data_IF_374014378811
#
_entry.id   IF_374014378811
#
_cell.length_a   1.000
_cell.length_b   1.000
_cell.length_c   1.000
_cell.angle_alpha   90.00
_cell.angle_beta   90.00
_cell.angle_gamma   90.00
#
_symmetry.space_group_name_H-M   'P 1'
#
loop_
_entity.id
_entity.type
_entity.pdbx_description
1 polymer ?
#
# COMPACT_ATOMS: atom_id res chain seq x y z
N UNK A 1 -12.61 3.30 -29.98
CA UNK A 1 -11.75 3.68 -29.03
C UNK A 1 -10.88 5.11 -29.31
N UNK A 2 -11.07 6.31 -28.99
CA UNK A 2 -10.21 7.00 -30.03
C UNK A 2 -8.54 7.33 -29.03
N UNK A 3 -7.88 7.50 -29.83
CA UNK A 3 -6.56 7.30 -29.78
C UNK A 3 -6.11 8.85 -28.80
N UNK A 4 -5.59 8.64 -27.84
CA UNK A 4 -5.06 9.56 -26.44
C UNK A 4 -3.61 9.77 -27.93
N UNK A 5 -3.62 11.19 -28.11
CA UNK A 5 -2.06 11.89 -28.85
C UNK A 5 -1.50 11.85 -27.50
N UNK A 6 0.21 11.52 -27.87
CA UNK A 6 0.97 12.11 -26.85
C UNK A 6 1.81 13.34 -27.69
N UNK A 7 1.69 13.86 -26.84
CA UNK A 7 2.55 15.31 -27.60
C UNK A 7 3.94 15.33 -26.85
N UNK A 8 4.84 14.81 -27.51
CA UNK A 8 6.03 15.18 -27.22
C UNK A 8 6.60 16.58 -27.33
N UNK A 9 7.32 17.32 -26.41
CA UNK A 9 7.46 18.76 -25.77
C UNK A 9 8.68 19.49 -26.83
N UNK A 10 8.96 18.66 -27.31
CA UNK A 10 10.64 18.89 -28.52
C UNK A 10 10.13 19.89 -30.06
N UNK A 11 8.96 19.99 -29.62
CA UNK A 11 8.50 20.69 -31.24
C UNK A 11 8.68 22.33 -31.00
N UNK A 12 9.23 22.59 -30.19
CA UNK A 12 9.87 24.16 -29.46
C UNK A 12 11.32 24.76 -30.20
N UNK A 13 12.18 23.89 -30.83
CA UNK A 13 13.70 23.94 -30.93
C UNK A 13 13.63 24.31 -32.32
N UNK A 14 13.10 23.99 -33.54
CA UNK A 14 13.59 23.92 -34.74
C UNK A 14 12.87 24.91 -35.63
N UNK A 15 11.96 25.60 -35.26
CA UNK A 15 11.14 26.58 -36.09
C UNK A 15 12.10 27.91 -36.17
N UNK A 16 13.38 28.33 -35.74
CA UNK A 16 14.09 29.60 -35.55
C UNK A 16 15.14 29.44 -36.69
N UNK A 17 15.54 28.33 -37.24
CA UNK A 17 16.78 28.20 -38.17
C UNK A 17 16.39 27.87 -39.95
N UNK A 18 15.09 28.35 -40.35
CA UNK A 18 15.21 28.29 -41.59
C UNK A 18 14.76 29.82 -42.33
N UNK A 19 15.08 31.40 -41.22
CA UNK A 19 15.05 32.55 -41.73
C UNK A 19 16.25 33.00 -42.23
N UNK A 20 16.68 32.40 -42.87
CA UNK A 20 18.12 33.51 -43.38
C UNK A 20 18.47 32.39 -44.95
N UNK A 21 18.23 33.35 -46.22
CA UNK A 21 19.38 32.69 -47.14
C UNK A 21 18.56 32.55 -48.71
N UNK A 22 17.76 33.47 -49.12
CA UNK A 22 17.18 33.62 -50.28
C UNK A 22 18.59 33.73 -51.05
N UNK A 23 19.38 32.76 -51.59
CA UNK A 23 20.34 33.27 -53.01
C UNK A 23 19.95 32.69 -54.59
N UNK A 24 19.79 33.68 -55.12
CA UNK A 24 18.78 33.69 -56.64
C UNK A 24 20.45 32.84 -57.23
N UNK A 25 20.79 31.83 -57.69
CA UNK A 25 21.41 31.76 -58.89
C UNK A 25 20.25 30.51 -60.12
N UNK A 26 20.77 30.76 -61.43
CA UNK A 26 20.64 30.66 -62.60
C UNK A 26 19.58 29.09 -63.02
N UNK A 27 19.19 29.55 -63.74
CA UNK A 27 18.90 28.55 -64.98
C UNK A 27 19.53 27.67 -65.23
N UNK A 28 19.30 26.06 -64.79
CA UNK A 28 19.73 24.89 -65.69
C UNK A 28 18.54 24.01 -65.80
N UNK A 29 18.62 24.41 -67.17
CA UNK A 29 17.65 23.14 -67.67
C UNK A 29 18.13 21.78 -67.87
N UNK A 30 17.50 21.39 -67.60
CA UNK A 30 17.51 19.09 -67.66
C UNK A 30 16.16 18.43 -67.51
N UNK A 31 15.39 17.83 -68.29
CA UNK A 31 14.17 17.12 -67.89
C UNK A 31 14.32 15.44 -67.19
N UNK A 32 14.20 15.44 -66.47
CA UNK A 32 14.21 14.47 -65.36
C UNK A 32 13.96 14.08 -64.20
N UNK A 33 12.47 13.75 -64.13
CA UNK A 33 11.44 13.10 -62.89
C UNK A 33 12.00 14.38 -62.14
N UNK A 34 11.02 15.16 -61.97
CA UNK A 34 10.13 15.73 -60.53
C UNK A 34 9.71 14.98 -60.15
N UNK A 35 10.24 13.83 -59.41
CA UNK A 35 8.95 13.00 -58.05
C UNK A 35 8.39 14.06 -57.37
N UNK A 36 7.17 14.50 -57.07
CA UNK A 36 6.43 14.87 -56.46
C UNK A 36 6.51 14.50 -54.89
N UNK A 37 7.83 15.61 -54.24
CA UNK A 37 7.47 14.53 -52.97
C UNK A 37 6.31 15.68 -52.51
N UNK A 38 5.26 15.04 -51.92
CA UNK A 38 3.68 15.26 -51.53
C UNK A 38 4.22 16.10 -50.06
N UNK A 39 3.92 17.14 -49.77
CA UNK A 39 4.02 18.08 -48.61
C UNK A 39 3.87 17.26 -47.43
N UNK A 40 5.15 16.77 -46.48
CA UNK A 40 4.97 15.62 -45.58
C UNK A 40 3.86 16.55 -44.40
N UNK A 41 2.45 16.06 -44.13
CA UNK A 41 1.59 16.46 -42.96
C UNK A 41 2.15 16.27 -41.69
N UNK A 42 1.66 16.85 -40.74
CA UNK A 42 1.67 16.51 -39.35
C UNK A 42 2.11 15.14 -38.81
N UNK A 43 0.60 14.67 -39.54
CA UNK A 43 0.69 13.35 -39.16
C UNK A 43 1.64 12.42 -39.13
N UNK A 44 2.49 13.02 -40.75
CA UNK A 44 3.66 12.05 -40.93
C UNK A 44 4.81 12.53 -40.27
N UNK A 45 5.12 13.85 -39.61
CA UNK A 45 6.35 13.88 -38.57
C UNK A 45 6.06 13.38 -37.49
N UNK A 46 4.90 13.19 -36.63
CA UNK A 46 4.48 12.52 -35.59
C UNK A 46 4.88 11.11 -36.14
N UNK A 47 4.41 10.49 -36.83
CA UNK A 47 4.90 8.98 -37.44
C UNK A 47 5.80 8.68 -37.59
N UNK A 48 6.65 9.15 -38.02
CA UNK A 48 8.58 9.29 -38.30
C UNK A 48 9.29 9.29 -36.87
N UNK A 49 9.06 10.20 -35.65
CA UNK A 49 9.06 10.56 -34.39
C UNK A 49 8.79 9.44 -33.66
N UNK A 50 7.61 8.87 -33.90
CA UNK A 50 7.08 7.22 -32.60
C UNK A 50 7.92 6.44 -33.89
N UNK A 51 8.49 6.20 -35.00
CA UNK A 51 9.00 5.49 -35.35
C UNK A 51 10.48 5.34 -34.63
N UNK A 52 11.08 6.31 -34.42
CA UNK A 52 12.50 6.35 -34.15
C UNK A 52 12.66 6.08 -32.72
N UNK A 53 11.59 6.74 -31.64
CA UNK A 53 11.71 6.39 -30.49
C UNK A 53 11.41 4.90 -30.31
N UNK A 54 10.45 4.07 -31.03
CA UNK A 54 10.47 2.49 -30.59
C UNK A 54 11.26 1.64 -31.57
N UNK A 55 12.03 2.04 -32.42
CA UNK A 55 13.12 1.43 -33.36
C UNK A 55 13.85 0.04 -32.65
N UNK A 56 14.43 0.90 -31.64
CA UNK A 56 14.92 -0.19 -30.49
C UNK A 56 14.50 -0.46 -29.38
N UNK A 57 13.04 -0.66 -29.27
CA UNK A 57 12.44 -1.24 -28.10
C UNK A 57 11.72 -2.29 -28.34
N UNK A 58 11.67 -2.92 -27.35
CA UNK A 58 10.68 -4.44 -27.38
C UNK A 58 9.79 -4.28 -26.04
N UNK A 59 8.37 -5.36 -26.43
CA UNK A 59 8.02 -4.96 -24.89
C UNK A 59 7.52 -7.21 -25.37
N UNK A 60 7.19 -7.57 -23.78
CA UNK A 60 6.43 -9.26 -23.75
C UNK A 60 5.05 -8.96 -24.43
N UNK A 61 4.89 -10.17 -25.03
CA UNK A 61 3.44 -10.04 -25.77
C UNK A 61 3.03 -11.58 -24.84
N UNK A 62 2.58 -11.68 -23.77
CA UNK A 62 2.48 -12.26 -21.92
C UNK A 62 1.31 -12.37 -21.17
N UNK A 63 0.92 -12.97 -20.80
CA UNK A 63 0.21 -12.60 -19.59
C UNK A 63 0.84 -11.72 -18.10
N UNK A 64 1.59 -12.83 -18.09
CA UNK A 64 2.53 -12.21 -16.70
C UNK A 64 3.93 -12.10 -16.85
N UNK A 65 4.46 -12.25 -17.48
CA UNK A 65 6.23 -12.33 -17.86
C UNK A 65 6.40 -13.32 -18.88
N UNK A 66 7.70 -12.90 -19.28
CA UNK A 66 8.99 -13.53 -19.88
C UNK A 66 10.40 -13.44 -19.25
N UNK A 67 11.01 -15.11 -19.35
CA UNK A 67 12.05 -15.16 -18.66
C UNK A 67 13.93 -14.63 -19.32
N UNK A 68 14.00 -13.14 -18.76
CA UNK A 68 15.79 -13.04 -19.85
C UNK A 68 16.62 -13.91 -18.93
N UNK A 69 17.34 -14.50 -19.60
CA UNK A 69 18.19 -15.23 -19.73
C UNK A 69 19.93 -15.14 -19.64
N UNK A 70 20.96 -15.37 -18.97
CA UNK A 70 22.15 -15.28 -19.54
C UNK A 70 22.62 -15.30 -20.64
N UNK A 71 22.47 -16.53 -21.44
CA UNK A 71 22.58 -17.16 -22.26
C UNK A 71 21.26 -17.18 -23.05
N UNK A 72 21.43 -17.63 -24.83
CA UNK A 72 20.57 -17.51 -26.33
C UNK A 72 20.04 -19.04 -25.95
N UNK A 73 19.85 -19.84 -24.55
CA UNK A 73 19.58 -21.00 -24.94
C UNK A 73 17.85 -21.24 -23.80
N UNK A 74 16.82 -22.40 -23.47
CA UNK A 74 15.90 -22.40 -22.69
C UNK A 74 16.72 -22.97 -21.13
N UNK A 75 17.69 -23.28 -21.10
CA UNK A 75 18.71 -24.39 -19.89
C UNK A 75 19.39 -22.82 -18.94
N UNK A 76 19.51 -22.19 -20.19
CA UNK A 76 20.53 -21.15 -19.38
C UNK A 76 20.01 -20.87 -17.57
N UNK A 77 20.73 -19.96 -17.23
CA UNK A 77 20.68 -19.52 -15.41
C UNK A 77 19.45 -18.34 -15.73
N UNK A 78 18.16 -18.38 -15.03
CA UNK A 78 16.79 -16.93 -15.40
C UNK A 78 18.15 -15.73 -14.83
N UNK A 79 17.97 -14.68 -14.91
CA UNK A 79 18.82 -13.20 -14.63
C UNK A 79 17.72 -12.23 -14.04
N UNK A 80 16.88 -12.36 -15.02
CA UNK A 80 15.70 -11.41 -14.72
C UNK A 80 13.72 -12.15 -14.87
N UNK A 81 13.32 -11.26 -15.17
CA UNK A 81 12.01 -11.59 -15.55
C UNK A 81 11.65 -10.07 -16.21
N UNK A 82 10.71 -9.93 -17.43
CA UNK A 82 9.94 -9.29 -18.25
C UNK A 82 8.86 -8.83 -17.71
N UNK A 83 8.22 -8.50 -17.11
CA UNK A 83 6.96 -8.15 -16.85
C UNK A 83 5.88 -7.85 -17.90
N UNK A 84 4.62 -8.04 -18.30
CA UNK A 84 3.39 -7.61 -18.85
C UNK A 84 3.63 -6.01 -18.13
N UNK A 85 3.50 -5.26 -19.75
CA UNK A 85 3.85 -4.04 -19.52
C UNK A 85 4.95 -3.35 -18.91
N UNK A 86 6.21 -4.06 -19.50
CA UNK A 86 7.89 -3.27 -18.97
C UNK A 86 8.46 -3.81 -20.42
N UNK A 87 9.57 -2.79 -20.62
CA UNK A 87 9.84 -2.41 -21.75
C UNK A 87 11.10 -3.21 -21.82
N UNK A 88 11.91 -3.34 -22.49
CA UNK A 88 13.47 -3.53 -23.02
C UNK A 88 13.92 -3.14 -23.90
N UNK A 89 15.28 -2.27 -24.27
CA UNK A 89 16.09 -1.91 -24.85
C UNK A 89 16.84 -3.14 -25.98
N UNK A 90 16.81 -3.31 -26.99
CA UNK A 90 17.23 -4.13 -27.90
C UNK A 90 18.82 -3.78 -28.61
N UNK A 91 19.37 -4.87 -27.73
CA UNK A 91 20.86 -4.62 -27.64
C UNK A 91 21.29 -5.33 -28.94
N UNK A 92 20.47 -6.62 -29.14
CA UNK A 92 21.39 -7.26 -30.28
C UNK A 92 20.37 -8.66 -30.92
N UNK A 93 19.71 -8.50 -32.10
CA UNK A 93 18.33 -9.30 -32.61
C UNK A 93 18.80 -10.22 -33.17
N UNK A 94 18.75 -11.45 -32.94
CA UNK A 94 19.00 -12.93 -33.59
C UNK A 94 17.82 -13.34 -34.01
N UNK A 95 17.88 -15.07 -34.42
CA UNK A 95 17.26 -15.60 -35.68
C UNK A 95 15.65 -16.08 -34.42
N UNK A 96 16.24 -16.50 -33.62
CA UNK A 96 15.07 -17.22 -32.20
C UNK A 96 15.17 -16.41 -31.17
N UNK A 97 16.29 -15.53 -30.39
CA UNK A 97 16.69 -14.96 -28.97
C UNK A 97 17.13 -13.64 -29.43
N UNK A 98 16.59 -12.66 -28.83
CA UNK A 98 17.02 -11.05 -28.62
C UNK A 98 17.68 -11.00 -27.29
N UNK A 99 19.22 -10.66 -27.88
CA UNK A 99 19.81 -9.85 -26.39
C UNK A 99 19.21 -8.15 -25.81
N UNK A 100 18.82 -8.18 -24.77
CA UNK A 100 18.07 -7.26 -24.16
C UNK A 100 18.48 -6.75 -22.88
N UNK A 101 18.16 -5.35 -22.52
CA UNK A 101 18.48 -4.58 -21.19
C UNK A 101 17.51 -3.82 -20.97
N UNK A 102 16.87 -3.95 -19.58
CA UNK A 102 15.95 -3.84 -19.48
C UNK A 102 16.19 -3.28 -17.78
N UNK A 103 15.88 -1.99 -16.73
CA UNK A 103 16.31 -1.96 -15.97
C UNK A 103 17.62 -2.33 -15.49
N UNK A 104 18.08 -3.61 -14.78
CA UNK A 104 19.31 -4.18 -13.96
C UNK A 104 19.53 -5.43 -14.80
N UNK A 105 18.29 -5.38 -15.53
CA UNK A 105 18.93 -7.31 -16.18
C UNK A 105 19.50 -6.39 -17.63
N UNK A 106 20.32 -7.72 -17.91
CA UNK A 106 21.09 -7.63 -19.10
C UNK A 106 21.24 -9.43 -19.75
N UNK A 107 19.88 -9.60 -20.87
CA UNK A 107 20.59 -11.07 -21.36
C UNK A 107 19.37 -11.28 -22.22
N UNK A 108 19.34 -12.61 -22.68
CA UNK A 108 18.87 -13.32 -23.87
C UNK A 108 17.11 -13.74 -23.40
N UNK A 109 16.41 -13.19 -24.53
CA UNK A 109 14.81 -13.39 -24.48
C UNK A 109 14.03 -13.95 -25.74
N UNK A 110 13.55 -15.15 -25.97
CA UNK A 110 13.18 -15.79 -26.87
C UNK A 110 11.81 -14.93 -27.74
N UNK A 111 12.36 -14.53 -29.63
CA UNK A 111 11.93 -13.79 -29.95
C UNK A 111 10.21 -14.27 -29.72
N UNK A 112 9.67 -15.37 -29.92
CA UNK A 112 8.14 -15.78 -29.47
C UNK A 112 7.33 -15.00 -28.75
N UNK A 113 8.04 -14.51 -27.58
CA UNK A 113 7.12 -13.48 -26.65
C UNK A 113 7.19 -12.56 -27.13
N UNK A 114 8.16 -11.90 -28.02
CA UNK A 114 8.69 -10.52 -27.95
C UNK A 114 8.01 -9.81 -29.63
N UNK A 115 7.71 -8.44 -29.00
CA UNK A 115 7.18 -7.44 -30.19
C UNK A 115 8.27 -6.48 -30.24
N UNK A 116 8.49 -6.09 -31.22
CA UNK A 116 9.43 -4.94 -31.27
C UNK A 116 8.90 -3.77 -32.16
N UNK A 117 9.37 -2.81 -31.96
CA UNK A 117 9.12 -1.16 -33.07
C UNK A 117 7.66 -1.02 -32.53
N UNK A 118 7.17 -0.48 -33.39
CA UNK A 118 5.80 -0.65 -33.63
C UNK A 118 4.97 -1.16 -33.24
N UNK A 119 5.14 -2.56 -33.82
CA UNK A 119 4.14 -4.01 -32.41
C UNK A 119 4.62 -3.87 -31.28
N UNK A 120 5.68 -3.15 -30.79
CA UNK A 120 5.92 -3.13 -29.16
C UNK A 120 5.16 -1.93 -28.68
N UNK A 121 4.96 -0.65 -29.38
CA UNK A 121 4.04 0.73 -29.44
C UNK A 121 2.63 0.14 -29.28
N UNK A 122 1.66 -0.61 -30.04
CA UNK A 122 0.98 -1.12 -29.77
C UNK A 122 0.20 -2.27 -28.48
N UNK A 123 1.49 -3.30 -28.06
CA UNK A 123 1.57 -3.41 -26.57
C UNK A 123 1.30 -2.54 -25.78
N UNK A 124 2.01 -1.54 -26.05
CA UNK A 124 2.44 -0.70 -24.67
C UNK A 124 0.49 0.27 -24.95
N UNK A 125 0.22 0.58 -25.55
CA UNK A 125 -1.09 1.32 -26.05
C UNK A 125 -2.32 0.51 -25.21
N UNK A 126 -2.40 -1.41 -25.54
CA UNK A 126 -2.94 -2.07 -24.81
C UNK A 126 -2.86 -2.38 -23.69
N UNK A 127 -1.54 -2.29 -22.91
CA UNK A 127 -1.29 -2.89 -21.58
C UNK A 127 -0.94 -2.01 -20.30
N UNK A 128 -0.33 -0.48 -21.13
CA UNK A 128 0.08 0.28 -20.18
C UNK A 128 -1.07 1.55 -19.84
N UNK A 129 -0.57 1.98 -18.96
CA UNK A 129 -1.80 3.16 -18.17
C UNK A 129 -0.86 4.57 -18.78
N UNK A 130 -1.72 5.35 -19.40
CA UNK A 130 -1.11 6.49 -19.83
C UNK A 130 -0.94 7.13 -18.48
N UNK A 131 -0.21 7.76 -18.27
CA UNK A 131 0.25 8.96 -17.06
C UNK A 131 0.48 10.78 -17.58
N UNK A 132 -0.39 10.98 -16.89
CA UNK A 132 0.03 12.83 -17.17
C UNK A 132 0.89 13.51 -16.17
N UNK A 133 2.13 14.17 -16.39
CA UNK A 133 2.80 14.93 -15.58
C UNK A 133 2.18 16.27 -15.82
N UNK A 134 2.22 17.06 -15.06
CA UNK A 134 1.21 18.38 -14.62
C UNK A 134 2.76 19.44 -15.08
N UNK A 135 2.66 19.97 -16.21
CA UNK A 135 3.69 21.03 -16.73
C UNK A 135 3.60 22.84 -16.08
N UNK A 136 1.98 22.97 -15.82
CA UNK A 136 1.87 24.24 -14.85
C UNK A 136 2.01 24.14 -13.57
N UNK A 137 2.09 25.31 -12.97
CA UNK A 137 2.03 25.44 -11.26
C UNK A 137 0.18 25.76 -11.23
N UNK A 138 -0.13 24.75 -10.48
CA UNK A 138 -1.87 25.06 -10.09
C UNK A 138 -2.97 25.10 -11.24
N UNK A 139 -2.65 23.69 -11.83
CA UNK A 139 -3.15 23.35 -12.81
C UNK A 139 -5.08 22.89 -12.14
N UNK A 140 -6.08 23.62 -12.79
CA UNK A 140 -7.28 22.99 -12.44
C UNK A 140 -7.80 21.42 -12.97
N UNK A 141 -8.26 21.30 -11.11
CA UNK A 141 -9.31 19.68 -12.58
C UNK A 141 -10.38 20.01 -11.92
N UNK A 142 -11.90 19.84 -13.05
CA UNK A 142 -12.53 20.42 -13.25
C UNK A 142 -13.61 18.91 -13.10
N UNK A 143 -14.76 19.44 -12.98
CA UNK A 143 -15.85 18.37 -12.98
C UNK A 143 -15.95 17.67 -14.66
N UNK A 144 -16.19 18.10 -15.54
CA UNK A 144 -16.36 18.48 -16.95
C UNK A 144 -15.05 18.95 -17.82
N UNK A 145 -15.20 18.42 -19.14
CA UNK A 145 -14.27 18.93 -19.88
C UNK A 145 -14.80 20.54 -20.37
N UNK A 146 -14.52 21.92 -19.88
CA UNK A 146 -14.83 22.34 -20.22
C UNK A 146 -14.73 23.71 -18.64
N UNK A 147 -14.07 24.94 -19.06
CA UNK A 147 -13.82 26.11 -18.69
C UNK A 147 -14.52 26.59 -17.64
N UNK A 148 -15.56 26.53 -17.75
CA UNK A 148 -17.25 26.48 -16.90
C UNK A 148 -17.74 25.75 -15.20
N UNK A 149 -16.96 24.82 -16.00
CA UNK A 149 -17.43 23.30 -15.32
C UNK A 149 -16.72 23.86 -13.08
N UNK A 150 -17.45 23.14 -12.66
CA UNK A 150 -17.03 23.27 -11.53
C UNK A 150 -15.33 22.47 -10.70
N UNK A 151 -14.44 23.68 -10.58
CA UNK A 151 -13.53 23.06 -10.45
C UNK A 151 -13.28 22.23 -8.58
N UNK A 152 -12.88 21.14 -8.97
CA UNK A 152 -12.67 20.12 -7.76
C UNK A 152 -11.37 20.04 -7.00
N UNK A 153 -10.30 20.38 -7.94
CA UNK A 153 -8.71 20.68 -7.03
C UNK A 153 -8.30 21.33 -8.03
N UNK A 154 -6.78 21.19 -7.42
CA UNK A 154 -5.55 21.76 -8.09
C UNK A 154 -5.14 20.64 -8.11
N UNK A 155 -3.57 20.67 -9.36
CA UNK A 155 -2.84 19.82 -9.26
C UNK A 155 -1.58 20.80 -9.06
N UNK A 156 -0.71 20.28 -8.99
CA UNK A 156 0.95 21.42 -8.52
C UNK A 156 1.59 20.61 -10.19
N UNK A 157 2.95 21.43 -10.18
CA UNK A 157 3.54 21.07 -11.16
C UNK A 157 4.57 19.64 -10.96
N UNK A 158 4.55 19.30 -11.84
CA UNK A 158 5.46 17.46 -11.54
C UNK A 158 4.48 16.37 -11.24
N UNK A 159 3.22 16.90 -10.61
CA UNK A 159 2.01 15.88 -10.10
C UNK A 159 2.18 14.97 -11.44
N UNK A 160 1.90 13.29 -10.98
CA UNK A 160 1.73 12.68 -12.31
C UNK A 160 -0.45 12.29 -11.52
N UNK A 161 -1.04 12.04 -12.84
CA UNK A 161 -2.27 11.40 -12.49
C UNK A 161 -2.50 10.57 -14.16
N UNK A 162 -3.28 9.61 -13.81
CA UNK A 162 -3.38 8.53 -14.60
C UNK A 162 -4.66 9.07 -15.48
N UNK A 163 -4.50 8.92 -16.47
CA UNK A 163 -5.52 9.29 -17.82
C UNK A 163 -6.31 8.15 -18.32
N UNK A 164 -7.37 8.84 -18.29
CA UNK A 164 -8.54 7.42 -19.15
C UNK A 164 -9.17 7.32 -20.51
N UNK A 165 -8.95 9.04 -20.72
CA UNK A 165 -8.94 9.11 -22.36
C UNK A 165 -8.69 10.48 -22.61
N UNK A 166 -8.42 10.63 -23.46
CA UNK A 166 -8.40 12.38 -24.57
C UNK A 166 -10.09 12.52 -25.00
N UNK A 167 -10.28 14.02 -24.69
CA UNK A 167 -11.53 14.62 -25.47
C UNK A 167 -11.54 16.17 -25.46
N UNK A 168 -11.48 16.21 -27.42
CA UNK A 168 -11.04 17.56 -27.26
C UNK A 168 -10.05 18.57 -26.83
N UNK A 169 -9.00 18.01 -26.75
CA UNK A 169 -7.94 19.06 -25.77
C UNK A 169 -8.25 19.11 -24.32
N UNK A 170 -8.87 18.05 -23.75
CA UNK A 170 -9.04 17.60 -22.41
C UNK A 170 -9.01 16.60 -21.91
N UNK A 171 -7.20 16.02 -20.95
CA UNK A 171 -7.42 15.02 -20.31
C UNK A 171 -8.37 14.43 -19.65
N UNK A 172 -9.67 13.33 -19.61
CA UNK A 172 -9.76 12.53 -18.59
C UNK A 172 -8.96 12.08 -17.53
N UNK A 173 -9.23 12.47 -16.10
CA UNK A 173 -7.91 11.75 -15.24
C UNK A 173 -8.53 10.96 -13.87
N UNK A 174 -8.24 9.86 -13.60
CA UNK A 174 -8.66 9.62 -11.97
C UNK A 174 -7.97 10.39 -11.06
N UNK A 175 -8.79 10.91 -10.06
CA UNK A 175 -8.71 12.10 -9.16
C UNK A 175 -9.63 12.34 -7.95
N UNK A 176 -8.63 11.47 -7.03
CA UNK A 176 -9.61 11.23 -5.41
C UNK A 176 -10.98 10.24 -6.19
N UNK A 177 -10.16 9.24 -6.33
CA UNK A 177 -11.23 8.07 -5.91
C UNK A 177 -12.30 8.37 -7.43
N UNK A 178 -12.44 9.19 -8.39
CA UNK A 178 -13.73 9.43 -8.98
C UNK A 178 -12.38 9.91 -10.55
N UNK A 179 -13.52 10.43 -11.40
CA UNK A 179 -13.23 10.59 -12.97
C UNK A 179 -13.43 12.52 -12.31
N UNK A 180 -12.72 12.98 -13.71
CA UNK A 180 -12.39 14.51 -13.48
C UNK A 180 -11.45 14.80 -14.77
N UNK A 181 -11.59 16.31 -14.97
CA UNK A 181 -11.11 17.00 -16.21
C UNK A 181 -9.93 17.80 -16.19
N UNK A 182 -8.98 17.67 -17.14
CA UNK A 182 -7.95 18.90 -16.72
C UNK A 182 -7.51 19.20 -18.47
N UNK A 183 -6.95 20.20 -18.56
CA UNK A 183 -6.78 20.71 -20.13
C UNK A 183 -4.98 19.75 -19.95
N UNK A 184 -5.06 19.28 -21.26
CA UNK A 184 -4.43 18.44 -21.73
C UNK A 184 -2.43 19.70 -21.91
N UNK A 185 -3.31 20.90 -22.94
CA UNK A 185 -2.06 21.56 -23.13
C UNK A 185 -0.82 22.11 -21.98
N UNK A 186 -1.39 21.74 -20.38
CA UNK A 186 -0.78 21.90 -19.29
C UNK A 186 -0.43 20.42 -18.77
N UNK A 187 -0.02 19.60 -19.32
CA UNK A 187 0.23 18.56 -19.01
C UNK A 187 1.22 17.61 -20.26
N UNK A 188 2.09 16.83 -19.77
CA UNK A 188 3.33 15.83 -20.86
C UNK A 188 2.64 14.58 -20.82
N UNK A 189 1.82 13.46 -21.36
CA UNK A 189 1.08 12.44 -21.67
C UNK A 189 2.36 11.52 -21.88
N UNK A 190 2.91 10.40 -21.43
CA UNK A 190 3.66 9.47 -21.66
C UNK A 190 2.45 7.68 -20.93
N UNK A 191 3.40 6.98 -21.97
CA UNK A 191 3.11 5.39 -21.07
C UNK A 191 3.49 5.29 -19.21
N UNK A 192 3.03 4.78 -18.55
CA UNK A 192 3.72 4.61 -17.52
C UNK A 192 4.04 2.64 -17.78
N UNK A 193 5.61 2.58 -18.64
CA UNK A 193 5.93 1.95 -18.50
C UNK A 193 7.12 1.10 -17.94
N UNK A 194 7.12 0.19 -17.50
CA UNK A 194 7.91 -0.95 -16.42
C UNK A 194 9.46 -1.21 -16.87
N UNK A 195 10.18 -2.10 -15.95
CA UNK A 195 11.29 -2.37 -16.44
C UNK A 195 11.24 -3.84 -16.14
N UNK A 196 12.10 -4.54 -16.43
CA UNK A 196 12.47 -5.80 -15.87
C UNK A 196 13.11 -5.77 -14.50
N UNK A 197 12.60 -6.81 -13.74
CA UNK A 197 13.01 -7.32 -12.35
C UNK A 197 14.45 -8.44 -12.17
N UNK A 198 15.26 -8.10 -11.80
CA UNK A 198 15.98 -9.09 -11.76
C UNK A 198 15.79 -10.04 -10.42
N UNK A 199 16.45 -11.15 -10.65
CA UNK A 199 15.81 -12.66 -9.87
C UNK A 199 16.35 -11.97 -8.15
N UNK A 200 17.26 -11.45 -7.93
CA UNK A 200 17.37 -10.55 -6.97
C UNK A 200 16.39 -9.82 -6.03
N UNK A 201 15.93 -9.05 -6.72
CA UNK A 201 14.75 -8.05 -6.50
C UNK A 201 13.67 -9.02 -6.32
N UNK A 202 13.18 -9.83 -7.19
CA UNK A 202 11.44 -10.77 -7.45
C UNK A 202 12.50 -11.90 -6.27
N UNK A 203 13.01 -11.97 -5.78
CA UNK A 203 13.54 -12.64 -4.07
C UNK A 203 13.45 -11.55 -3.18
N UNK A 204 13.95 -10.55 -3.36
CA UNK A 204 13.47 -9.79 -2.01
C UNK A 204 12.16 -9.48 -1.84
N UNK A 205 11.69 -9.49 -2.93
CA UNK A 205 10.32 -8.84 -2.88
C UNK A 205 8.97 -9.75 -2.42
N UNK A 206 9.49 -11.10 -2.79
CA UNK A 206 8.51 -12.62 -1.89
C UNK A 206 8.94 -12.58 -1.22
N UNK A 207 9.97 -12.72 -0.39
CA UNK A 207 10.07 -12.46 0.67
C UNK A 207 9.64 -11.36 1.93
N UNK A 208 9.69 -10.15 0.97
CA UNK A 208 9.47 -8.87 1.84
C UNK A 208 7.72 -9.65 2.13
N UNK A 209 7.21 -9.64 0.87
CA UNK A 209 5.43 -10.21 1.23
C UNK A 209 5.50 -11.20 1.88
N UNK A 210 6.07 -12.26 2.33
CA UNK A 210 6.23 -13.44 3.03
C UNK A 210 5.90 -13.00 4.08
N UNK A 211 7.12 -12.40 4.51
CA UNK A 211 7.38 -11.73 6.27
C UNK A 211 6.35 -10.28 6.42
N UNK A 212 5.10 -9.74 5.67
CA UNK A 212 4.62 -9.12 5.83
C UNK A 212 3.18 -9.50 5.74
N UNK A 213 3.00 -11.01 4.84
CA UNK A 213 1.66 -11.81 5.62
C UNK A 213 1.45 -12.17 6.51
N UNK A 214 2.97 -12.87 6.98
CA UNK A 214 3.39 -13.76 8.24
C UNK A 214 3.17 -13.21 9.23
N UNK A 215 3.45 -11.69 9.59
CA UNK A 215 3.15 -10.76 10.61
C UNK A 215 1.66 -9.94 10.49
N UNK A 216 0.91 -10.19 9.65
CA UNK A 216 -0.23 -9.78 9.17
C UNK A 216 -1.48 -10.95 9.51
N UNK A 217 -1.29 -11.78 9.97
CA UNK A 217 -1.75 -13.56 10.73
C UNK A 217 -1.33 -13.54 11.69
N UNK A 218 -0.13 -13.37 12.30
CA UNK A 218 -0.18 -13.10 13.99
C UNK A 218 -0.97 -11.76 13.90
N UNK A 219 -0.48 -10.72 13.86
CA UNK A 219 -1.67 -9.71 14.21
C UNK A 219 -3.19 -9.78 14.27
N UNK A 220 -3.34 -10.89 13.14
CA UNK A 220 -4.76 -11.09 13.53
C UNK A 220 -5.18 -12.06 14.42
N UNK A 221 -4.13 -13.36 14.66
CA UNK A 221 -4.51 -13.90 15.58
C UNK A 221 -4.29 -13.74 16.98
N UNK A 222 -3.77 -12.40 17.30
CA UNK A 222 -3.62 -12.26 18.26
C UNK A 222 -4.49 -11.01 18.85
N UNK A 223 -5.46 -10.65 17.97
CA UNK A 223 -6.70 -9.61 17.69
C UNK A 223 -7.66 -10.75 18.18
N UNK A 224 -7.86 -11.66 17.11
CA UNK A 224 -8.76 -13.00 17.50
C UNK A 224 -8.76 -13.45 19.14
N UNK A 225 -7.20 -13.76 19.43
CA UNK A 225 -7.49 -13.88 20.90
C UNK A 225 -8.06 -13.07 22.10
N UNK A 226 -7.02 -12.00 21.64
CA UNK A 226 -7.76 -11.09 23.06
C UNK A 226 -9.15 -10.61 22.61
N UNK A 227 -9.77 -10.72 21.68
CA UNK A 227 -11.30 -10.36 21.15
C UNK A 227 -11.94 -11.41 22.21
N UNK A 228 -11.57 -12.88 22.15
CA UNK A 228 -11.90 -14.08 22.92
C UNK A 228 -12.59 -13.91 24.33
N UNK A 229 -10.83 -13.50 24.69
CA UNK A 229 -11.04 -13.01 26.22
C UNK A 229 -11.69 -12.13 26.88
N UNK A 230 -12.66 -10.96 26.02
CA UNK A 230 -13.82 -10.07 26.44
C UNK A 230 -14.82 -10.79 26.58
N UNK A 231 -15.07 -11.34 27.52
CA UNK A 231 -16.65 -12.15 27.86
C UNK A 231 -17.43 -10.80 28.65
N UNK A 232 -18.64 -10.93 28.40
CA UNK A 232 -19.68 -10.42 29.89
C UNK A 232 -20.46 -11.54 30.26
N UNK A 233 -20.09 -11.58 31.58
CA UNK A 233 -20.44 -12.58 32.44
C UNK A 233 -21.66 -12.15 33.06
N UNK A 234 -22.91 -12.46 33.78
CA UNK A 234 -23.76 -11.89 34.52
C UNK A 234 -23.31 -11.28 35.84
N UNK A 235 -24.38 -9.73 35.89
CA UNK A 235 -23.65 -8.97 37.60
C UNK A 235 -24.02 -9.60 38.85
N UNK A 236 -23.16 -9.53 39.04
CA UNK A 236 -22.79 -10.14 40.69
C UNK A 236 -24.03 -9.10 41.42
N UNK A 237 -24.65 -9.12 42.59
CA UNK A 237 -25.00 -8.61 43.42
C UNK A 237 -24.05 -7.66 44.49
N UNK A 238 -23.57 -6.76 44.61
CA UNK A 238 -22.81 -5.98 45.33
C UNK A 238 -23.44 -4.79 45.87
N UNK A 239 -22.85 -4.52 47.07
CA UNK A 239 -23.18 -3.52 47.85
C UNK A 239 -21.86 -2.10 47.19
N UNK A 240 -22.13 -0.65 47.66
CA UNK A 240 -21.27 0.02 47.54
C UNK A 240 -19.83 -0.18 48.03
N UNK A 241 -20.01 -1.04 49.44
CA UNK A 241 -18.77 -1.16 50.08
C UNK A 241 -17.89 -2.61 49.45
N UNK A 242 -18.74 -3.05 48.51
CA UNK A 242 -17.96 -4.20 47.83
C UNK A 242 -17.13 -3.29 46.75
N UNK A 243 -18.09 -2.66 45.76
CA UNK A 243 -16.99 -1.83 44.81
C UNK A 243 -15.91 -1.01 45.81
N UNK A 244 -15.88 -0.33 46.23
CA UNK A 244 -14.61 0.60 47.64
C UNK A 244 -13.86 -0.60 47.75
N UNK A 245 -13.78 -1.76 48.31
CA UNK A 245 -13.54 -2.82 48.74
C UNK A 245 -12.66 -3.30 47.60
N UNK A 246 -13.18 -4.17 46.23
CA UNK A 246 -12.80 -4.29 45.04
C UNK A 246 -12.20 -2.98 44.22
N UNK A 247 -12.18 -2.03 44.48
CA UNK A 247 -11.53 -0.81 43.62
C UNK A 247 -10.33 -0.86 44.62
N UNK A 248 -10.03 -0.63 45.79
CA UNK A 248 -8.74 -0.68 46.88
C UNK A 248 -8.35 -2.06 46.64
N UNK A 249 -8.72 -2.90 46.40
CA UNK A 249 -7.86 -4.23 45.82
C UNK A 249 -7.00 -3.83 44.34
N UNK A 250 -7.94 -3.64 43.80
CA UNK A 250 -7.41 -3.29 42.32
C UNK A 250 -6.31 -1.93 42.69
N UNK A 251 -6.35 -1.17 43.24
CA UNK A 251 -5.76 0.39 43.39
C UNK A 251 -4.02 -0.43 43.50
N UNK A 252 -4.36 -1.29 44.94
CA UNK A 252 -2.97 -2.00 45.52
C UNK A 252 -2.14 -2.75 44.56
N UNK A 253 -2.56 -3.44 43.58
CA UNK A 253 -2.50 -4.77 42.89
C UNK A 253 -1.34 -3.65 40.93
N UNK A 254 -2.58 -3.06 40.54
CA UNK A 254 -2.84 -2.22 39.50
C UNK A 254 -3.09 -0.75 39.39
N UNK A 255 -3.06 -0.21 40.56
CA UNK A 255 -2.67 0.91 40.25
C UNK A 255 -2.07 1.82 39.69
N UNK A 256 -1.10 1.64 39.39
CA UNK A 256 -0.25 2.09 38.31
C UNK A 256 0.35 1.34 36.56
N UNK A 257 -0.93 0.44 36.35
CA UNK A 257 -1.28 0.16 35.22
C UNK A 257 -1.91 0.77 34.64
N UNK A 258 -2.46 0.08 33.26
CA UNK A 258 -3.59 0.95 32.49
C UNK A 258 -4.88 0.72 32.63
N UNK A 259 -5.68 1.19 32.30
CA UNK A 259 -7.45 0.54 32.48
C UNK A 259 -7.71 -1.17 32.31
N UNK A 260 -7.16 -1.19 31.27
CA UNK A 260 -7.14 -2.77 30.99
C UNK A 260 -6.83 -3.46 32.04
N UNK A 261 -5.62 -3.11 32.70
CA UNK A 261 -4.68 -3.91 33.84
C UNK A 261 -5.57 -3.77 34.33
N UNK A 262 -6.29 -2.82 35.44
CA UNK A 262 -6.82 -2.33 36.63
C UNK A 262 -7.93 -3.39 36.56
N UNK A 263 -8.88 -3.39 35.11
CA UNK A 263 -9.90 -4.24 34.87
C UNK A 263 -9.72 -5.65 35.17
N UNK A 264 -8.08 -6.05 34.19
CA UNK A 264 -7.88 -7.89 34.47
C UNK A 264 -7.93 -7.83 35.45
N UNK A 265 -7.59 -7.83 36.86
CA UNK A 265 -7.40 -7.40 37.85
C UNK A 265 -8.97 -7.73 38.85
N UNK A 266 -9.31 -7.10 38.36
CA UNK A 266 -11.52 -6.49 39.18
C UNK A 266 -11.75 -8.47 38.51
N UNK A 267 -11.30 -8.36 37.18
CA UNK A 267 -12.27 -9.35 36.27
C UNK A 267 -11.53 -11.05 37.23
N UNK A 268 -10.62 -10.95 37.58
CA UNK A 268 -9.97 -12.55 38.07
C UNK A 268 -10.96 -12.28 39.47
N UNK A 269 -10.69 -11.24 40.08
CA UNK A 269 -11.71 -11.82 41.18
C UNK A 269 -13.20 -12.26 41.27
N UNK A 270 -13.86 -11.30 40.58
CA UNK A 270 -15.17 -11.94 39.69
C UNK A 270 -15.03 -13.59 39.53
N UNK A 271 -14.14 -13.70 38.36
CA UNK A 271 -13.93 -15.16 38.20
C UNK A 271 -13.95 -16.14 39.12
N UNK A 272 -13.75 -15.63 40.40
CA UNK A 272 -13.27 -16.72 41.47
C UNK A 272 -14.35 -16.24 42.28
N UNK A 273 -15.10 -15.45 42.41
CA UNK A 273 -16.68 -15.38 42.93
C UNK A 273 -17.37 -16.24 42.10
N UNK A 274 -17.16 -16.39 40.93
CA UNK A 274 -18.17 -16.95 40.30
C UNK A 274 -17.92 -18.42 39.96
N UNK A 275 -16.52 -18.84 40.25
CA UNK A 275 -16.28 -20.53 40.34
C UNK A 275 -16.48 -21.19 41.56
N UNK A 276 -16.71 -22.23 41.67
CA UNK A 276 -17.19 -23.24 42.66
C UNK A 276 -15.85 -23.63 43.93
N UNK A 277 -14.79 -23.20 43.18
CA UNK A 277 -13.55 -23.60 43.95
C UNK A 277 -13.11 -22.59 44.88
N UNK A 278 -13.34 -21.45 44.75
CA UNK A 278 -13.44 -20.48 45.62
C UNK A 278 -14.21 -20.08 46.20
N UNK A 279 -14.47 -18.78 47.52
CA UNK A 279 -15.33 -18.05 48.09
C UNK A 279 -16.14 -17.33 47.05
N UNK A 280 -17.30 -17.33 47.38
CA UNK A 280 -18.46 -16.67 46.56
C UNK A 280 -19.27 -15.41 46.40
N UNK A 281 -18.51 -14.86 47.66
CA UNK A 281 -18.45 -12.97 48.09
C UNK A 281 -16.65 -12.06 47.65
N UNK A 282 -17.13 -11.36 47.14
CA UNK A 282 -15.95 -10.53 46.91
C UNK A 282 -14.88 -10.69 48.07
N UNK A 283 -15.43 -9.87 49.36
CA UNK A 283 -14.83 -10.05 50.76
C UNK A 283 -14.42 -10.99 50.82
N UNK A 284 -14.89 -12.59 50.53
CA UNK A 284 -14.10 -13.65 51.34
C UNK A 284 -13.20 -13.82 50.39
N UNK A 285 -13.41 -13.61 49.21
CA UNK A 285 -12.14 -13.95 48.02
C UNK A 285 -10.76 -12.87 48.19
N UNK A 286 -11.39 -11.83 48.63
CA UNK A 286 -10.27 -11.00 49.03
C UNK A 286 -9.30 -11.33 49.99
N UNK A 287 -10.03 -11.40 51.23
CA UNK A 287 -9.69 -11.87 52.53
C UNK A 287 -9.14 -13.47 52.87
N UNK A 288 -9.37 -14.53 51.18
CA UNK A 288 -9.08 -15.68 51.63
C UNK A 288 -7.56 -16.21 52.15
N UNK A 289 -6.91 -16.74 52.92
CA UNK A 289 -5.86 -17.17 53.12
C UNK A 289 -4.85 -17.37 51.72
N UNK A 290 -3.42 -16.71 51.68
CA UNK A 290 -2.71 -16.60 50.99
C UNK A 290 -3.20 -16.23 49.23
N UNK A 291 -4.12 -15.44 49.26
CA UNK A 291 -4.83 -15.05 47.92
C UNK A 291 -3.95 -13.85 47.49
N UNK A 292 -4.48 -12.58 48.41
CA UNK A 292 -3.91 -11.27 48.20
C UNK A 292 -2.70 -10.98 49.61
N UNK A 293 -1.66 -11.64 49.98
CA UNK A 293 -1.51 -11.32 51.22
C UNK A 293 -1.13 -9.92 52.05
N UNK A 294 -0.60 -8.96 50.71
CA UNK A 294 -0.14 -7.99 50.67
C UNK A 294 -1.57 -6.92 50.82
N UNK A 295 -1.85 -6.68 49.73
CA UNK A 295 -3.01 -6.05 49.65
C UNK A 295 -4.59 -6.05 50.43
N UNK A 296 -4.90 -7.60 51.14
CA UNK A 296 -6.01 -7.75 52.15
C UNK A 296 -5.59 -6.95 53.26
N UNK A 297 -4.28 -6.51 54.12
CA UNK A 297 -4.09 -5.68 55.00
C UNK A 297 -4.55 -4.42 55.16
N UNK A 298 -4.48 -3.97 53.52
CA UNK A 298 -4.26 -2.47 53.46
C UNK A 298 -5.19 -1.68 52.87
N UNK A 299 -6.32 -2.64 52.34
CA UNK A 299 -7.57 -2.05 51.36
C UNK A 299 -8.26 -1.34 52.30
N UNK A 300 -7.86 -1.34 53.40
CA UNK A 300 -8.93 -0.33 54.68
C UNK A 300 -8.04 0.88 54.60
N UNK A 301 -7.33 0.60 54.72
CA UNK A 301 -6.41 2.25 54.65
C UNK A 301 -6.64 2.71 52.93
N UNK A 302 -6.25 1.89 52.61
CA UNK A 302 -7.00 2.90 51.15
C UNK A 302 -7.85 3.25 50.71
N UNK A 303 -9.23 2.53 51.46
CA UNK A 303 -10.65 2.74 51.11
C UNK A 303 -10.65 4.40 52.16
N UNK A 304 -10.03 4.33 53.35
CA UNK A 304 -9.93 5.63 54.39
C UNK A 304 -9.63 6.78 53.75
N UNK A 305 -8.59 6.67 52.73
CA UNK A 305 -7.97 7.62 52.34
C UNK A 305 -8.28 7.98 50.62
N UNK A 306 -9.39 7.20 50.02
CA UNK A 306 -10.22 7.35 48.79
C UNK A 306 -9.51 6.52 47.91
N UNK A 307 -10.40 5.41 46.97
CA UNK A 307 -10.26 5.13 45.82
C UNK A 307 -10.20 5.83 44.69
N UNK A 308 -9.17 5.84 43.85
CA UNK A 308 -8.89 6.13 42.51
C UNK A 308 -9.94 6.04 41.77
N UNK A 309 -10.33 7.31 40.48
CA UNK A 309 -11.71 6.92 39.93
C UNK A 309 -11.98 5.70 39.06
N UNK A 310 -10.63 5.62 38.43
CA UNK A 310 -10.58 4.51 37.72
C UNK A 310 -10.78 3.09 37.82
N UNK A 311 -10.08 3.05 39.67
CA UNK A 311 -10.09 1.56 39.90
C UNK A 311 -11.08 1.45 40.27
N UNK A 312 -12.41 2.19 40.91
CA UNK A 312 -13.87 2.40 41.34
C UNK A 312 -14.47 1.86 39.96
N UNK A 313 -13.97 2.66 38.90
CA UNK A 313 -15.35 2.30 37.57
C UNK A 313 -14.55 0.98 36.98
N UNK A 314 -13.70 0.48 37.11
CA UNK A 314 -12.88 -1.23 36.94
C UNK A 314 -13.58 -1.93 37.75
N UNK A 315 -13.86 -1.58 39.04
CA UNK A 315 -14.41 -2.65 40.02
C UNK A 315 -15.60 -2.27 39.67
N UNK A 316 -16.61 -1.57 39.34
CA UNK A 316 -17.65 -1.77 38.99
C UNK A 316 -17.68 -2.38 37.79
N UNK A 317 -16.93 -2.02 36.87
CA UNK A 317 -17.37 -2.90 35.37
C UNK A 317 -17.28 -4.40 35.52
N UNK A 318 -16.22 -5.00 35.97
CA UNK A 318 -16.11 -6.33 36.65
C UNK A 318 -17.14 -7.09 37.37
N UNK A 319 -17.76 -6.02 38.34
CA UNK A 319 -19.15 -6.66 38.87
C UNK A 319 -20.20 -6.57 38.00
N UNK A 320 -20.20 -5.80 36.71
CA UNK A 320 -21.31 -6.02 36.17
C UNK A 320 -20.76 -6.67 34.98
N UNK A 321 -20.20 -7.86 35.22
CA UNK A 321 -19.38 -8.99 34.70
C UNK A 321 -18.42 -8.70 33.44
N UNK A 322 -18.24 -7.29 33.04
CA UNK A 322 -16.75 -7.48 31.97
C UNK A 322 -15.96 -7.57 32.63
N UNK A 323 -15.34 -8.88 31.65
CA UNK A 323 -13.95 -9.36 31.56
C UNK A 323 -13.26 -9.01 30.49
N UNK A 324 -11.76 -8.63 30.13
CA UNK A 324 -11.10 -8.53 29.27
C UNK A 324 -9.68 -10.08 29.09
N UNK A 325 -10.06 -11.06 30.56
CA UNK A 325 -9.10 -12.11 30.54
C UNK A 325 -10.04 -13.40 30.57
N UNK A 326 -10.62 -13.14 29.54
CA UNK A 326 -11.96 -14.48 29.70
C UNK A 326 -12.10 -15.10 31.23
N UNK A 327 -11.73 -16.49 31.35
CA UNK A 327 -12.32 -16.98 32.70
C UNK A 327 -11.03 -17.44 33.49
N UNK A 328 -9.72 -16.32 33.33
CA UNK A 328 -8.66 -16.85 34.37
C UNK A 328 -9.04 -16.09 35.38
N UNK A 329 -8.06 -17.25 36.44
CA UNK A 329 -8.57 -16.78 38.18
C UNK A 329 -7.34 -16.21 38.70
N UNK A 330 -5.72 -16.40 37.56
CA UNK A 330 -4.87 -16.41 38.40
C UNK A 330 -4.19 -15.03 37.76
N UNK A 331 -3.12 -14.39 38.23
CA UNK A 331 -2.08 -13.77 37.97
C UNK A 331 -0.86 -13.68 38.38
N UNK A 332 0.33 -13.19 37.87
CA UNK A 332 1.38 -12.88 38.51
C UNK A 332 2.18 -11.80 37.92
N UNK A 333 3.40 -11.61 37.85
CA UNK A 333 4.25 -10.44 37.45
C UNK A 333 4.38 -11.28 36.14
N UNK A 334 4.23 -10.44 34.75
CA UNK A 334 4.96 -10.69 33.33
C UNK A 334 6.14 -11.26 33.61
N UNK A 335 7.41 -10.64 34.29
CA UNK A 335 8.34 -11.34 34.58
C UNK A 335 8.64 -13.04 35.12
N UNK A 336 7.79 -12.95 35.89
CA UNK A 336 7.83 -14.28 36.25
C UNK A 336 7.32 -15.75 35.27
N UNK A 337 6.98 -15.51 34.00
CA UNK A 337 6.61 -16.31 32.71
C UNK A 337 5.22 -17.05 33.60
N UNK A 338 5.15 -17.83 32.01
CA UNK A 338 3.65 -18.83 32.42
C UNK A 338 3.93 -19.56 31.64
N UNK A 339 3.50 -20.93 31.39
CA UNK A 339 3.32 -21.80 30.31
C UNK A 339 2.49 -22.41 30.22
N UNK A 340 1.66 -22.86 29.13
CA UNK A 340 0.48 -22.86 28.51
C UNK A 340 -0.60 -21.55 28.11
N UNK A 341 -1.88 -21.54 28.08
CA UNK A 341 -2.81 -20.67 27.80
C UNK A 341 -2.87 -19.37 28.76
N UNK A 342 -2.34 -18.35 28.28
CA UNK A 342 -2.10 -17.15 29.15
C UNK A 342 -2.49 -15.84 28.17
N UNK A 343 -2.62 -14.65 28.96
CA UNK A 343 -2.73 -13.13 28.58
C UNK A 343 -1.57 -12.34 29.13
N UNK A 344 -0.89 -11.40 29.01
CA UNK A 344 0.00 -10.60 29.20
C UNK A 344 -0.76 -9.16 29.16
N UNK A 345 -1.07 -8.48 30.62
CA UNK A 345 -1.89 -7.15 29.81
C UNK A 345 -0.53 -6.05 31.08
N UNK A 346 -0.22 -4.57 30.58
CA UNK A 346 0.72 -4.37 31.38
C UNK A 346 1.76 -5.20 31.92
N UNK A 347 2.12 -5.31 33.35
CA UNK A 347 3.13 -5.54 33.88
C UNK A 347 2.31 -7.07 34.46
N UNK A 348 1.39 -7.59 34.04
CA UNK A 348 0.78 -8.83 34.97
C UNK A 348 0.66 -9.65 33.59
N UNK A 349 0.67 -10.91 34.06
CA UNK A 349 0.25 -12.47 32.80
C UNK A 349 -0.77 -13.16 33.74
N UNK A 350 -1.56 -13.39 33.30
CA UNK A 350 -2.92 -13.77 33.27
C UNK A 350 -3.65 -15.17 33.12
N UNK A 351 -3.83 -15.97 33.91
CA UNK A 351 -3.80 -17.78 33.37
C UNK A 351 -4.83 -18.74 34.22
#
# INVERSE_FOLDING_TARGET
MKKIRITSLLVLVFVWLCTCGFVSLGEVTNAGIAEVMEPMTLEHFEKVEDMEEWENLCMPNVEEYVTIRLEANAESEAVGRLFKGARAEVVEKGAEWTKVTSGECEGYVTNEYLKFGMDAKEIAERDCKFVATVTADGLKVRSEASLDSKTRGLLGKGEKVVVLSDEDGWLKIEFNGGEAYMKEEYAAVEFEIGKAKSMEQIRAEEKAAAEAKAKAEREAAEAKKKAELKKNYEAVKASGNDVQLLGALIQIEAGGESYEGQLAVGAVVMNRVRSDGYPNTIADVIYAPGQFPYASARVHDVMARGVKASCLQAAQEAINGRSNVGGFTHFKSARSGVSGNHIVIGNHVFY
#
